data_IF_001127536687
#
_entry.id   IF_001127536687
#
_cell.length_a   1.000
_cell.length_b   1.000
_cell.length_c   1.000
_cell.angle_alpha   90.00
_cell.angle_beta   90.00
_cell.angle_gamma   90.00
#
_symmetry.space_group_name_H-M   'P 1'
#
loop_
_entity.id
_entity.type
_entity.pdbx_description
1 polymer ?
#
# COMPACT_ATOMS: atom_id res chain seq x y z
N UNK A 1 22.53 -6.67 39.67
CA UNK A 1 22.05 -6.14 38.97
C UNK A 1 22.19 -5.36 38.04
N UNK A 2 23.23 -5.69 37.10
CA UNK A 2 24.04 -4.87 36.25
C UNK A 2 23.14 -3.36 35.88
N UNK A 3 22.91 -2.39 35.88
CA UNK A 3 22.47 -1.17 35.24
C UNK A 3 23.61 -0.85 34.09
N UNK A 4 23.08 -1.12 32.96
CA UNK A 4 23.88 -0.53 31.55
C UNK A 4 23.25 0.92 31.78
N UNK A 5 24.23 1.38 32.14
CA UNK A 5 24.12 3.11 31.58
C UNK A 5 24.28 3.23 30.08
N UNK A 6 23.70 3.25 29.41
CA UNK A 6 24.15 3.28 28.11
C UNK A 6 23.45 4.71 27.91
N UNK A 7 24.38 6.05 27.35
CA UNK A 7 23.95 7.52 27.30
C UNK A 7 22.67 7.15 26.13
N UNK A 8 21.91 7.78 26.72
CA UNK A 8 20.55 8.18 25.79
C UNK A 8 20.83 9.93 24.93
N UNK A 9 21.23 9.53 24.03
CA UNK A 9 21.38 10.89 23.43
C UNK A 9 19.94 11.34 22.78
N UNK A 10 19.05 12.62 23.38
CA UNK A 10 17.92 13.00 22.74
C UNK A 10 18.37 14.66 21.73
N UNK A 11 17.20 14.58 20.85
CA UNK A 11 17.17 15.90 20.27
C UNK A 11 17.32 16.86 21.32
N UNK A 12 17.80 17.97 20.56
CA UNK A 12 17.63 19.15 21.53
C UNK A 12 16.16 20.01 21.48
N UNK A 13 15.51 19.40 21.03
CA UNK A 13 13.67 20.01 20.91
C UNK A 13 13.28 19.07 22.03
N UNK A 14 13.59 17.82 22.14
CA UNK A 14 12.99 16.44 22.66
C UNK A 14 13.36 17.64 24.34
N UNK A 15 14.56 17.58 25.03
CA UNK A 15 14.51 18.29 26.07
C UNK A 15 13.68 18.83 26.54
N UNK A 16 13.27 20.15 25.97
CA UNK A 16 12.02 21.20 25.76
C UNK A 16 11.21 20.81 26.41
N UNK A 17 10.31 19.78 25.23
CA UNK A 17 9.18 19.18 25.80
C UNK A 17 9.08 18.17 27.02
N UNK A 18 10.27 17.69 27.11
CA UNK A 18 10.27 16.71 28.45
C UNK A 18 9.97 17.63 29.63
N UNK A 19 11.14 18.62 29.74
CA UNK A 19 10.92 19.32 30.99
C UNK A 19 9.42 20.21 31.00
N UNK A 20 9.09 20.73 29.96
CA UNK A 20 7.45 21.12 30.04
C UNK A 20 6.48 20.48 30.74
N UNK A 21 6.71 18.89 29.93
CA UNK A 21 5.75 17.85 30.48
C UNK A 21 5.73 17.47 32.06
N UNK A 22 7.33 17.65 32.58
CA UNK A 22 7.49 16.94 34.04
C UNK A 22 6.97 18.35 34.40
N UNK A 23 7.03 19.45 34.60
CA UNK A 23 6.55 20.84 35.01
C UNK A 23 5.07 20.59 35.38
N UNK A 24 4.68 20.27 35.10
CA UNK A 24 2.57 20.01 34.63
C UNK A 24 2.01 18.51 35.78
N UNK A 25 3.49 17.77 35.87
CA UNK A 25 2.58 16.79 36.85
C UNK A 25 3.33 17.01 38.22
N UNK A 26 2.38 16.79 39.32
CA UNK A 26 2.55 16.60 40.62
C UNK A 26 2.44 15.46 41.37
N UNK A 27 3.66 14.94 42.24
CA UNK A 27 4.70 15.34 42.44
C UNK A 27 5.84 15.71 41.28
N UNK A 28 6.35 16.64 41.78
CA UNK A 28 7.50 17.05 40.42
C UNK A 28 8.70 15.80 40.43
N UNK A 29 8.35 15.16 38.86
CA UNK A 29 9.74 14.31 38.97
C UNK A 29 10.92 14.84 38.96
N UNK A 30 12.09 14.02 38.59
CA UNK A 30 13.17 14.10 37.94
C UNK A 30 13.30 14.36 36.74
N UNK A 31 14.60 14.43 36.02
CA UNK A 31 14.54 14.09 34.37
C UNK A 31 14.59 13.20 34.09
N UNK A 32 15.10 12.39 34.89
CA UNK A 32 15.23 10.57 35.10
C UNK A 32 14.05 9.62 35.00
N UNK A 33 13.46 10.21 36.00
CA UNK A 33 11.80 9.34 36.34
C UNK A 33 10.49 10.23 35.58
N UNK A 34 11.11 11.43 35.39
CA UNK A 34 10.23 11.38 34.00
C UNK A 34 10.66 11.02 32.33
N UNK A 35 11.84 10.76 31.92
CA UNK A 35 11.92 9.96 30.65
C UNK A 35 11.34 8.94 31.23
N UNK A 36 11.59 8.17 31.86
CA UNK A 36 11.05 6.68 32.46
C UNK A 36 9.79 6.46 32.22
N UNK A 37 9.08 7.55 33.17
CA UNK A 37 7.22 7.33 32.81
C UNK A 37 6.98 7.48 31.63
N UNK A 38 7.43 8.58 30.83
CA UNK A 38 7.21 8.38 29.46
C UNK A 38 7.98 7.60 28.24
N UNK A 39 8.71 6.97 28.62
CA UNK A 39 8.79 5.62 27.93
C UNK A 39 7.96 4.60 28.22
N UNK A 40 7.26 4.59 29.59
CA UNK A 40 6.62 3.56 30.10
C UNK A 40 5.42 3.58 29.74
N UNK A 41 4.75 5.26 29.57
CA UNK A 41 3.61 5.33 28.54
C UNK A 41 3.79 5.05 27.15
N UNK A 42 4.97 5.34 26.37
CA UNK A 42 4.65 4.81 25.05
C UNK A 42 4.67 3.30 24.82
N UNK A 43 5.56 2.72 25.58
CA UNK A 43 5.69 0.97 25.80
C UNK A 43 4.22 0.68 25.81
N UNK A 44 3.29 0.79 27.10
CA UNK A 44 1.70 0.37 27.44
C UNK A 44 1.24 0.53 25.88
N UNK A 45 1.29 2.28 25.53
CA UNK A 45 0.72 2.25 24.33
C UNK A 45 1.04 1.35 22.92
N UNK A 46 2.11 0.92 22.73
CA UNK A 46 2.53 0.15 21.98
C UNK A 46 2.20 -1.43 22.31
N UNK A 47 1.78 -2.18 23.30
CA UNK A 47 1.65 -3.18 23.41
C UNK A 47 0.00 -3.67 23.27
N UNK A 48 -0.76 -2.30 22.89
CA UNK A 48 -2.07 -3.01 22.60
C UNK A 48 -2.59 -1.36 21.89
N UNK A 49 -3.62 -1.48 20.65
CA UNK A 49 -3.66 -0.59 19.84
C UNK A 49 -4.98 -0.03 21.04
N UNK A 50 -4.76 1.06 21.54
CA UNK A 50 -5.74 1.64 22.95
C UNK A 50 -6.84 3.13 22.24
N UNK A 51 -7.68 2.76 22.59
CA UNK A 51 -8.67 4.12 21.96
C UNK A 51 -9.07 5.14 23.44
N UNK A 52 -8.80 5.72 22.90
CA UNK A 52 -8.64 7.09 24.28
C UNK A 52 -9.88 7.74 24.68
N UNK A 53 -10.31 7.69 25.91
CA UNK A 53 -11.64 8.37 26.47
C UNK A 53 -12.21 9.33 25.28
N UNK A 54 -11.61 10.10 24.75
CA UNK A 54 -12.47 11.07 23.51
C UNK A 54 -12.57 10.66 22.78
N UNK A 55 -12.10 9.40 22.15
CA UNK A 55 -12.28 8.86 21.07
C UNK A 55 -13.47 7.53 21.48
N UNK A 56 -13.55 7.14 22.41
CA UNK A 56 -14.32 6.32 23.07
C UNK A 56 -16.14 7.01 23.20
N UNK A 57 -15.98 8.66 23.69
CA UNK A 57 -16.83 9.11 23.44
C UNK A 57 -17.84 9.42 22.09
N UNK A 58 -16.59 9.78 21.03
CA UNK A 58 -16.88 10.01 19.66
C UNK A 58 -17.78 8.65 18.96
N UNK A 59 -16.93 7.69 19.27
CA UNK A 59 -17.53 6.56 18.55
C UNK A 59 -18.64 5.75 19.07
N UNK A 60 -18.96 6.06 20.57
CA UNK A 60 -20.16 6.15 21.11
C UNK A 60 -21.50 6.72 20.64
N UNK A 61 -21.08 8.21 20.32
CA UNK A 61 -22.30 9.09 19.49
C UNK A 61 -21.99 8.49 18.21
N UNK A 62 -21.25 8.19 17.46
CA UNK A 62 -21.59 7.50 16.11
C UNK A 62 -22.30 6.61 16.29
N UNK A 63 -22.22 5.09 16.93
CA UNK A 63 -23.24 4.26 17.13
C UNK A 63 -24.62 4.19 17.50
N UNK A 64 -24.58 5.56 17.90
CA UNK A 64 -26.17 6.57 18.57
C UNK A 64 -26.72 7.16 17.30
N UNK A 65 -25.73 7.56 16.50
CA UNK A 65 -26.12 8.09 15.41
C UNK A 65 -26.71 6.74 14.04
N UNK A 66 -25.90 5.83 14.18
CA UNK A 66 -26.01 5.13 13.23
C UNK A 66 -27.54 4.65 13.23
N UNK A 67 -27.91 4.00 14.81
CA UNK A 67 -28.52 3.39 15.19
C UNK A 67 -30.55 4.01 14.82
N UNK A 68 -29.95 5.62 14.99
CA UNK A 68 -30.91 6.37 14.81
C UNK A 68 -30.99 6.53 13.23
N UNK A 69 -30.02 6.63 12.06
CA UNK A 69 -30.47 6.56 10.79
C UNK A 69 -30.65 5.39 10.02
N UNK A 70 -30.56 4.03 11.01
CA UNK A 70 -30.79 2.84 10.31
C UNK A 70 -29.86 2.49 9.65
N UNK A 71 -28.83 2.81 9.27
CA UNK A 71 -27.74 2.80 8.00
C UNK A 71 -27.62 1.28 7.95
N UNK A 72 -27.89 0.55 7.03
CA UNK A 72 -27.08 -0.93 6.63
C UNK A 72 -25.63 -0.63 6.77
N UNK A 73 -24.94 -0.66 7.86
CA UNK A 73 -23.48 -0.11 7.66
C UNK A 73 -22.57 -2.02 7.68
N UNK A 74 -21.18 -1.80 6.69
CA UNK A 74 -19.91 -2.12 7.40
C UNK A 74 -19.90 -2.81 9.17
N UNK A 75 -20.21 -1.55 9.71
CA UNK A 75 -20.20 -1.62 11.10
C UNK A 75 -21.15 -2.12 11.92
N UNK A 76 -20.82 -2.72 12.48
CA UNK A 76 -22.19 -2.98 13.59
C UNK A 76 -22.64 -2.09 15.24
N UNK A 77 -22.81 -1.47 15.32
CA UNK A 77 -22.90 -0.19 16.24
C UNK A 77 -22.80 -1.00 17.75
N UNK A 78 -23.61 -1.98 17.87
CA UNK A 78 -23.95 -2.51 19.23
C UNK A 78 -22.72 -3.60 19.04
N UNK A 79 -21.92 -4.03 18.54
CA UNK A 79 -20.94 -4.49 18.94
C UNK A 79 -19.36 -4.21 19.15
N UNK A 80 -20.07 -3.20 18.43
CA UNK A 80 -18.26 -1.79 18.25
C UNK A 80 -18.49 -1.33 20.06
N UNK A 81 -19.69 -0.78 19.92
CA UNK A 81 -19.93 -0.22 21.47
C UNK A 81 -19.63 -1.28 22.86
N UNK A 82 -20.27 -2.21 22.11
CA UNK A 82 -19.64 -3.47 23.83
C UNK A 82 -18.20 -3.49 23.59
N UNK A 83 -17.60 -3.63 22.22
CA UNK A 83 -15.99 -3.52 22.65
C UNK A 83 -15.29 -2.75 23.11
N UNK A 84 -15.61 -1.40 22.68
CA UNK A 84 -14.42 -0.35 23.28
C UNK A 84 -15.05 -0.03 24.30
N UNK A 85 -16.43 -0.34 25.38
CA UNK A 85 -16.68 -0.10 26.75
C UNK A 85 -16.09 -0.95 27.25
N UNK A 86 -16.07 -2.26 26.92
CA UNK A 86 -15.34 -3.27 28.04
C UNK A 86 -14.05 -3.19 27.59
N UNK A 87 -13.15 -2.69 26.65
CA UNK A 87 -11.95 -2.69 26.43
C UNK A 87 -11.64 -3.82 25.41
N UNK A 88 -12.36 -4.75 24.76
CA UNK A 88 -12.01 -5.87 24.19
C UNK A 88 -11.25 -5.47 22.89
N UNK A 89 -10.55 -3.97 22.51
CA UNK A 89 -10.65 -3.53 21.41
C UNK A 89 -10.27 -5.02 20.26
N UNK A 90 -9.22 -5.61 20.90
CA UNK A 90 -8.59 -7.50 20.23
C UNK A 90 -10.03 -7.80 19.66
N UNK A 91 -10.87 -7.84 19.77
CA UNK A 91 -12.06 -8.35 18.94
C UNK A 91 -12.80 -7.44 17.47
N UNK A 92 -12.44 -6.56 17.56
CA UNK A 92 -12.52 -5.32 16.64
C UNK A 92 -11.86 -6.02 15.40
N UNK A 93 -10.45 -6.24 15.46
CA UNK A 93 -9.19 -7.19 14.66
C UNK A 93 -9.80 -8.48 13.79
N UNK A 94 -10.43 -9.27 15.14
CA UNK A 94 -11.22 -10.34 14.49
C UNK A 94 -12.77 -10.09 13.99
N UNK A 95 -13.45 -9.28 14.21
CA UNK A 95 -14.71 -9.20 13.69
C UNK A 95 -14.85 -8.42 12.38
N UNK A 96 -13.67 -7.65 12.49
CA UNK A 96 -13.41 -6.38 11.23
C UNK A 96 -11.92 -6.79 10.60
N UNK A 97 -11.86 -8.26 9.87
CA UNK A 97 -10.15 -8.17 9.61
C UNK A 97 -9.63 -7.17 8.78
N UNK A 98 -10.21 -6.47 8.01
CA UNK A 98 -10.43 -5.10 7.11
C UNK A 98 -10.12 -4.34 7.35
N UNK A 99 -10.26 -3.73 8.27
CA UNK A 99 -9.75 -2.85 9.31
C UNK A 99 -8.39 -3.17 10.28
N UNK A 100 -8.16 -4.38 10.24
CA UNK A 100 -6.49 -4.89 11.08
C UNK A 100 -5.98 -4.69 9.66
N UNK A 101 -6.20 -4.58 8.54
CA UNK A 101 -4.70 -4.64 7.89
C UNK A 101 -4.00 -4.26 7.70
N UNK A 102 -3.00 -4.20 8.10
CA UNK A 102 -1.68 -3.54 8.50
C UNK A 102 -0.86 -3.49 6.88
N UNK A 103 -1.42 -3.87 6.09
CA UNK A 103 -1.19 -3.66 4.78
C UNK A 103 -1.06 -2.22 4.31
N UNK A 104 -0.59 -1.31 4.97
CA UNK A 104 -0.12 0.09 4.03
C UNK A 104 0.14 -0.47 2.79
N UNK A 105 -1.01 -0.63 1.89
CA UNK A 105 -0.60 -0.32 0.72
C UNK A 105 0.50 0.64 0.76
N UNK A 106 1.81 1.45 0.48
CA UNK A 106 2.54 2.52 0.78
C UNK A 106 2.82 3.22 -0.39
N UNK A 107 2.87 4.43 -0.36
CA UNK A 107 2.83 5.13 -1.55
C UNK A 107 3.54 4.66 -2.85
N UNK A 108 4.85 4.17 -2.68
CA UNK A 108 5.67 3.29 -3.20
C UNK A 108 5.48 2.16 -3.91
N UNK A 109 4.61 1.34 -3.46
CA UNK A 109 3.75 0.23 -4.33
C UNK A 109 2.45 0.93 -4.79
N UNK A 110 1.64 2.03 -4.46
CA UNK A 110 0.70 2.23 -5.93
C UNK A 110 1.84 3.31 -6.71
N UNK A 111 2.85 3.67 -6.75
CA UNK A 111 3.59 4.45 -8.12
C UNK A 111 4.02 3.34 -8.49
N UNK A 112 4.54 2.30 -8.18
CA UNK A 112 4.91 1.14 -8.72
C UNK A 112 3.94 0.56 -9.72
N UNK A 113 2.78 0.73 -9.20
CA UNK A 113 1.70 -0.23 -10.18
C UNK A 113 1.28 0.69 -11.49
N UNK A 114 1.12 2.16 -10.74
CA UNK A 114 0.98 3.38 -11.96
C UNK A 114 2.01 3.45 -13.20
N UNK A 115 2.99 3.08 -12.60
CA UNK A 115 4.36 2.69 -13.68
C UNK A 115 4.00 1.60 -15.02
N UNK A 116 3.96 0.41 -14.20
CA UNK A 116 3.46 -0.74 -14.68
C UNK A 116 2.56 -0.77 -15.91
N UNK A 117 1.39 -0.17 -15.20
CA UNK A 117 0.12 -0.25 -16.18
C UNK A 117 0.16 1.02 -17.11
N UNK A 118 1.17 2.16 -17.00
CA UNK A 118 1.48 3.06 -17.84
C UNK A 118 2.13 2.40 -19.11
N UNK A 119 2.94 1.75 -18.95
CA UNK A 119 3.81 1.18 -19.38
C UNK A 119 3.79 -0.22 -20.20
N UNK A 120 2.87 -0.94 -19.57
CA UNK A 120 1.81 -1.80 -20.64
C UNK A 120 0.39 -1.19 -21.21
N UNK A 121 0.17 0.01 -20.97
CA UNK A 121 -0.69 0.67 -21.63
C UNK A 121 -0.02 1.42 -22.64
N UNK A 122 1.04 1.88 -22.81
CA UNK A 122 1.51 2.22 -24.55
C UNK A 122 2.25 0.45 -25.22
N UNK A 123 2.84 -0.25 -24.26
CA UNK A 123 3.30 -1.72 -25.05
C UNK A 123 2.07 -1.85 -26.07
N UNK A 124 0.57 -2.03 -25.15
CA UNK A 124 -0.13 -2.90 -26.34
C UNK A 124 -1.04 -1.94 -27.45
N UNK A 125 -0.60 -0.38 -26.86
CA UNK A 125 -1.58 0.46 -27.58
C UNK A 125 -0.65 0.60 -29.00
N UNK A 126 0.98 0.62 -28.71
CA UNK A 126 1.81 0.67 -29.94
C UNK A 126 2.00 -0.85 -30.73
N UNK A 127 2.14 -2.14 -29.73
CA UNK A 127 1.55 -3.10 -30.67
C UNK A 127 0.02 -3.03 -31.66
N UNK A 128 -0.68 -2.83 -30.97
CA UNK A 128 -2.03 -2.62 -31.40
C UNK A 128 -1.97 -1.96 -33.24
N UNK A 129 -1.10 -0.80 -32.81
CA UNK A 129 -0.71 0.08 -33.99
C UNK A 129 -0.18 0.13 -35.67
N UNK A 130 1.31 -1.34 -34.99
CA UNK A 130 1.76 -1.60 -35.92
C UNK A 130 1.15 -2.78 -36.98
N UNK A 131 1.61 -2.88 -38.17
CA UNK A 131 1.35 -3.55 -39.49
C UNK A 131 1.41 -5.04 -39.11
N UNK A 132 0.17 -5.76 -39.35
CA UNK A 132 0.30 -6.96 -39.47
C UNK A 132 1.73 -7.77 -39.53
N UNK A 133 2.33 -7.82 -40.14
CA UNK A 133 3.43 -8.20 -40.88
C UNK A 133 5.09 -8.30 -39.64
N UNK A 134 4.79 -6.94 -39.39
CA UNK A 134 5.32 -6.13 -37.94
C UNK A 134 5.41 -7.25 -36.55
N UNK A 135 4.08 -7.23 -36.30
CA UNK A 135 3.16 -7.96 -35.22
C UNK A 135 3.60 -9.30 -35.21
N UNK A 136 3.48 -10.05 -36.33
CA UNK A 136 3.83 -11.20 -36.24
C UNK A 136 4.89 -11.82 -36.31
N UNK A 137 6.11 -10.67 -36.75
CA UNK A 137 7.41 -11.00 -36.27
C UNK A 137 8.22 -10.87 -35.01
N UNK A 138 7.50 -9.86 -34.47
CA UNK A 138 7.58 -9.16 -32.97
C UNK A 138 7.04 -10.74 -31.83
N UNK A 139 5.85 -11.31 -31.95
CA UNK A 139 5.35 -11.94 -31.36
C UNK A 139 5.92 -13.09 -31.45
N UNK A 140 6.91 -13.75 -32.56
CA UNK A 140 7.62 -14.64 -32.94
C UNK A 140 9.16 -14.83 -32.41
N UNK A 141 9.61 -13.36 -32.16
CA UNK A 141 10.90 -13.24 -31.35
C UNK A 141 11.01 -13.20 -30.05
N UNK A 142 9.79 -13.11 -29.95
CA UNK A 142 9.17 -12.78 -27.77
C UNK A 142 9.27 -14.27 -27.99
N UNK A 143 8.97 -15.28 -28.45
CA UNK A 143 8.06 -16.42 -28.36
C UNK A 143 6.40 -16.36 -28.25
N UNK A 144 6.16 -15.54 -28.36
CA UNK A 144 4.56 -15.02 -27.70
C UNK A 144 3.34 -16.01 -28.69
N UNK A 145 2.89 -16.93 -27.93
CA UNK A 145 1.47 -17.83 -28.60
C UNK A 145 0.59 -17.05 -28.55
N UNK A 146 0.11 -15.71 -28.02
CA UNK A 146 -1.14 -15.12 -27.96
C UNK A 146 -0.77 -13.87 -28.05
N UNK A 147 -2.42 -13.54 -27.75
CA UNK A 147 -2.03 -11.45 -28.59
C UNK A 147 -1.58 -10.60 -26.79
N UNK A 148 -0.55 -9.79 -27.29
CA UNK A 148 0.38 -9.22 -26.57
C UNK A 148 -0.53 -8.12 -25.94
N UNK A 149 -0.77 -8.51 -24.32
CA UNK A 149 -1.58 -8.67 -23.00
C UNK A 149 -0.93 -8.29 -21.89
N UNK A 150 -1.69 -7.56 -21.30
CA UNK A 150 -0.99 -7.50 -19.77
C UNK A 150 -1.06 -8.94 -18.71
N UNK A 151 -0.46 -9.20 -18.22
CA UNK A 151 0.25 -10.88 -17.82
C UNK A 151 -0.43 -11.25 -16.39
N UNK A 152 -0.61 -10.09 -15.83
CA UNK A 152 -1.61 -10.18 -14.36
C UNK A 152 -0.36 -10.13 -13.10
N UNK A 153 -0.81 -10.56 -12.61
CA UNK A 153 0.01 -10.76 -11.18
C UNK A 153 -0.18 -12.27 -10.33
N UNK A 154 0.98 -12.68 -9.59
CA UNK A 154 1.08 -13.77 -8.95
C UNK A 154 -0.28 -13.85 -7.71
N UNK A 155 -0.79 -14.72 -7.92
CA UNK A 155 -1.66 -14.67 -6.63
C UNK A 155 -1.19 -14.54 -5.09
N UNK A 156 -0.89 -15.03 -4.67
CA UNK A 156 -0.35 -14.56 -2.99
C UNK A 156 0.88 -13.96 -2.75
N UNK A 157 1.67 -13.81 -4.01
CA UNK A 157 3.13 -13.70 -3.55
C UNK A 157 2.61 -12.10 -4.07
N UNK A 158 2.23 -11.43 -5.15
CA UNK A 158 1.68 -9.95 -5.46
C UNK A 158 0.53 -9.69 -5.45
N UNK A 159 -0.30 -10.36 -4.05
CA UNK A 159 -1.62 -9.86 -3.91
C UNK A 159 -1.88 -8.18 -3.89
N UNK A 160 -1.26 -7.94 -3.31
CA UNK A 160 -0.83 -6.02 -3.35
C UNK A 160 -0.94 -5.48 -3.99
N UNK A 161 -0.07 -5.57 -5.17
CA UNK A 161 -0.29 -5.44 -6.11
C UNK A 161 -1.43 -5.33 -7.19
N UNK A 162 -1.52 -6.26 -7.22
CA UNK A 162 -3.27 -7.06 -7.67
C UNK A 162 -4.47 -6.10 -6.89
N UNK A 163 -4.66 -6.31 -5.87
CA UNK A 163 -5.39 -5.26 -5.45
C UNK A 163 -5.46 -3.62 -5.47
N UNK A 164 -4.12 -2.73 -5.27
CA UNK A 164 -4.36 -1.28 -5.72
C UNK A 164 -4.46 -1.54 -7.50
N UNK A 165 -3.96 -2.21 -8.48
CA UNK A 165 -4.28 -2.08 -9.64
C UNK A 165 -6.14 -2.39 -9.83
N UNK A 166 -6.60 -2.71 -9.36
CA UNK A 166 -8.35 -3.26 -9.04
C UNK A 166 -9.02 -2.00 -9.08
N UNK A 167 -7.74 -1.49 -7.22
CA UNK A 167 -8.75 -0.34 -7.04
C UNK A 167 -8.41 0.80 -7.76
N UNK A 168 -7.34 1.09 -8.47
CA UNK A 168 -6.88 2.08 -9.26
C UNK A 168 -8.26 2.24 -11.04
N UNK A 169 -8.16 0.34 -10.76
CA UNK A 169 -8.89 0.71 -12.09
C UNK A 169 -10.59 0.38 -12.18
N UNK A 170 -10.89 -0.01 -11.36
CA UNK A 170 -12.34 -0.38 -10.63
C UNK A 170 -13.19 1.18 -9.77
N UNK A 171 -11.88 1.16 -9.06
CA UNK A 171 -12.96 2.41 -8.54
C UNK A 171 -12.38 3.71 -8.40
N UNK A 172 -10.95 3.73 -8.40
CA UNK A 172 -10.49 5.14 -9.27
C UNK A 172 -10.86 5.74 -10.83
N UNK A 173 -11.31 4.78 -11.12
CA UNK A 173 -11.39 4.80 -12.95
C UNK A 173 -10.22 5.38 -13.43
N UNK A 174 -9.04 4.93 -12.89
CA UNK A 174 -7.82 5.59 -13.64
C UNK A 174 -7.55 4.31 -14.55
N UNK A 175 -6.69 4.42 -15.66
CA UNK A 175 -6.32 3.26 -16.45
C UNK A 175 -7.74 2.67 -16.81
N UNK A 176 -8.45 3.28 -17.94
CA UNK A 176 -9.60 2.83 -18.29
C UNK A 176 -9.37 1.70 -19.19
N UNK A 177 -8.41 1.12 -19.90
CA UNK A 177 -8.46 0.22 -20.95
C UNK A 177 -8.08 -0.89 -20.00
N UNK A 178 -7.54 -1.01 -18.66
CA UNK A 178 -7.24 -2.21 -18.01
C UNK A 178 -8.31 -2.54 -17.31
N UNK A 179 -9.29 -2.07 -16.99
CA UNK A 179 -10.41 -1.87 -16.15
C UNK A 179 -10.90 -3.88 -16.32
N UNK A 180 -10.83 -4.39 -17.35
CA UNK A 180 -11.28 -6.15 -17.14
C UNK A 180 -10.18 -6.97 -17.04
N UNK A 181 -9.11 -6.58 -17.10
CA UNK A 181 -7.85 -7.47 -17.02
C UNK A 181 -6.94 -6.77 -16.01
N UNK A 182 -6.83 -5.43 -15.57
CA UNK A 182 -5.74 -4.86 -14.25
C UNK A 182 -5.78 -6.92 -12.93
N UNK A 183 -6.65 -6.88 -12.66
CA UNK A 183 -6.69 -8.07 -11.32
C UNK A 183 -6.57 -9.45 -12.07
N UNK A 184 -6.11 -9.66 -13.45
CA UNK A 184 -5.68 -11.14 -14.13
C UNK A 184 -4.70 -11.46 -13.06
N UNK A 185 -5.02 -13.10 -12.87
CA UNK A 185 -3.88 -13.84 -11.85
C UNK A 185 -2.97 -14.48 -12.92
N UNK A 186 -1.36 -14.26 -12.74
CA UNK A 186 -0.82 -14.83 -13.17
C UNK A 186 -0.22 -16.13 -12.86
N UNK A 187 0.23 -17.15 -13.46
CA UNK A 187 0.66 -18.64 -13.10
C UNK A 187 2.05 -18.86 -12.08
N UNK A 188 3.05 -17.15 -12.82
CA UNK A 188 4.32 -16.80 -12.83
C UNK A 188 4.39 -15.78 -11.49
N UNK A 189 5.82 -15.35 -10.86
CA UNK A 189 6.02 -13.87 -10.28
C UNK A 189 6.74 -12.99 -11.19
N UNK A 190 5.79 -11.83 -11.45
CA UNK A 190 6.56 -11.11 -12.22
C UNK A 190 6.81 -9.65 -12.26
N UNK A 191 6.59 -9.11 -10.78
CA UNK A 191 7.05 -7.69 -10.46
C UNK A 191 8.58 -7.35 -10.63
N UNK A 192 9.11 -8.92 -10.11
CA UNK A 192 11.19 -8.74 -10.61
C UNK A 192 10.72 -8.27 -12.20
N UNK A 193 10.42 -9.00 -13.23
CA UNK A 193 10.90 -9.20 -14.81
C UNK A 193 9.94 -7.77 -14.81
N UNK A 194 8.91 -7.06 -14.33
CA UNK A 194 8.09 -5.50 -14.28
C UNK A 194 9.27 -4.23 -14.00
N UNK A 195 9.86 -4.80 -13.06
CA UNK A 195 10.70 -3.87 -12.50
C UNK A 195 11.96 -3.73 -13.53
N UNK A 196 12.66 -4.99 -14.21
CA UNK A 196 13.59 -4.89 -15.26
C UNK A 196 13.09 -4.25 -16.55
N UNK A 197 12.19 -4.41 -17.19
CA UNK A 197 11.23 -3.44 -17.98
C UNK A 197 11.38 -2.05 -17.83
N UNK A 198 10.79 -1.34 -16.41
CA UNK A 198 10.96 -0.23 -16.05
C UNK A 198 12.05 0.84 -16.24
N UNK A 199 13.09 -0.23 -15.94
CA UNK A 199 14.33 0.19 -16.05
C UNK A 199 15.18 0.30 -17.63
N UNK A 200 14.62 -0.23 -18.33
CA UNK A 200 14.63 0.53 -19.76
C UNK A 200 13.56 1.09 -20.22
N UNK A 201 12.83 1.42 -19.73
CA UNK A 201 11.56 1.72 -19.83
C UNK A 201 11.80 3.82 -19.87
N UNK A 202 12.50 3.48 -18.54
CA UNK A 202 12.84 4.75 -18.13
C UNK A 202 13.90 5.25 -18.68
N UNK A 203 15.22 4.62 -19.39
CA UNK A 203 16.04 5.16 -20.30
C UNK A 203 15.80 5.40 -21.88
N UNK A 204 14.21 5.26 -22.29
CA UNK A 204 13.67 4.94 -23.45
C UNK A 204 13.16 6.59 -22.99
N UNK A 205 13.67 7.87 -23.31
CA UNK A 205 13.64 9.02 -23.16
C UNK A 205 12.51 9.34 -24.22
N UNK A 206 11.53 10.01 -23.28
CA UNK A 206 10.31 10.34 -24.08
C UNK A 206 9.54 11.29 -23.12
N UNK A 207 9.09 12.98 -23.76
CA UNK A 207 8.17 13.70 -23.32
C UNK A 207 7.81 14.60 -24.27
N UNK A 208 6.64 14.61 -24.83
CA UNK A 208 5.12 14.65 -23.84
C UNK A 208 4.28 13.75 -24.76
N UNK A 209 3.45 13.09 -24.12
CA UNK A 209 1.91 12.52 -24.35
C UNK A 209 1.79 11.35 -25.40
N UNK A 210 2.24 11.58 -26.70
CA UNK A 210 1.43 10.48 -27.18
C UNK A 210 2.64 9.63 -28.14
N UNK A 211 3.69 9.79 -27.82
CA UNK A 211 4.35 8.56 -29.02
C UNK A 211 4.28 7.06 -29.06
N UNK A 212 3.94 6.42 -29.76
CA UNK A 212 4.23 5.09 -29.89
C UNK A 212 5.38 4.35 -30.06
N UNK A 213 5.59 3.33 -28.86
CA UNK A 213 6.82 2.45 -29.45
C UNK A 213 7.21 2.19 -30.82
N UNK A 214 8.32 2.31 -31.14
CA UNK A 214 8.72 1.73 -32.61
C UNK A 214 9.07 -0.07 -32.42
N UNK A 215 8.84 -0.82 -33.13
CA UNK A 215 8.58 -2.33 -33.73
C UNK A 215 9.69 -3.00 -33.06
N UNK A 216 11.23 -2.04 -32.44
CA UNK A 216 12.36 -2.42 -32.23
C UNK A 216 12.61 -2.14 -30.96
N UNK A 217 11.72 -0.90 -30.65
CA UNK A 217 12.08 -0.43 -28.81
C UNK A 217 10.71 -1.80 -28.06
N UNK A 218 9.84 -1.64 -28.84
CA UNK A 218 8.77 -3.02 -28.39
C UNK A 218 9.66 -4.52 -28.04
N UNK A 219 10.45 -4.81 -28.92
CA UNK A 219 11.05 -6.00 -28.91
C UNK A 219 11.98 -6.09 -27.89
N UNK A 220 12.77 -4.60 -28.08
CA UNK A 220 14.44 -4.96 -26.54
C UNK A 220 13.10 -4.85 -25.43
N UNK A 221 12.64 -4.61 -25.02
CA UNK A 221 11.45 -3.98 -24.14
C UNK A 221 10.39 -5.32 -23.25
N UNK A 222 10.45 -6.32 -24.34
CA UNK A 222 9.63 -7.52 -24.71
C UNK A 222 10.81 -8.46 -23.55
N UNK A 223 11.79 -8.31 -24.51
CA UNK A 223 13.24 -9.35 -24.51
C UNK A 223 13.77 -8.73 -22.22
N UNK A 224 13.43 -7.97 -22.12
CA UNK A 224 13.99 -7.65 -21.08
C UNK A 224 12.49 -8.70 -19.77
N UNK A 225 11.31 -9.01 -20.38
CA UNK A 225 10.44 -9.41 -19.79
C UNK A 225 10.72 -11.17 -19.95
N UNK A 226 11.53 -12.14 -20.90
CA UNK A 226 11.81 -13.01 -20.87
C UNK A 226 13.12 -13.16 -20.01
N UNK A 227 13.60 -12.68 -19.66
CA UNK A 227 14.91 -13.16 -18.87
C UNK A 227 15.06 -14.45 -18.07
N UNK A 228 14.95 -15.53 -18.12
CA UNK A 228 15.04 -15.77 -17.39
C UNK A 228 16.46 -17.39 -18.06
N UNK A 229 17.39 -17.02 -17.35
CA UNK A 229 18.35 -17.94 -17.54
C UNK A 229 18.56 -18.48 -15.61
#
# INVERSE_FOLDING_TARGET
MEQDEGALTLGPDLHGRIDAWRDTQRPRLTRSQAINELVRIGLRSAESPSVSPGEKLILSMLCDLNRKVEAKGMIDPDFLEYAIQGGHIWALEWQYPSLAHRHVNGQAHADLVIRILTMWGLIEKSFHALPEPEKARIMQDAGLTAELSFPGWHDESEANYRSIARFMTERMNLFPAFRRHAGRVSGEVLVGRYKKMLQYFDQLESDPADRLLTGPELAALLEQFQIEH
#
